data_IF_897569486864
#
_entry.id   IF_897569486864
#
_cell.length_a   1.000
_cell.length_b   1.000
_cell.length_c   1.000
_cell.angle_alpha   90.00
_cell.angle_beta   90.00
_cell.angle_gamma   90.00
#
_symmetry.space_group_name_H-M   'P 1'
#
loop_
_entity.id
_entity.type
_entity.pdbx_description
1 polymer ?
#
# COMPACT_ATOMS: atom_id res chain seq x y z
N UNK A 1 12.04 -23.88 7.37
CA UNK A 1 10.47 -23.88 7.84
C UNK A 1 10.38 -22.17 7.38
N UNK A 2 9.14 -22.39 6.37
CA UNK A 2 8.39 -21.09 5.80
C UNK A 2 8.20 -20.40 6.60
N UNK A 3 8.40 -19.46 6.95
CA UNK A 3 7.83 -17.98 7.69
C UNK A 3 7.08 -16.96 6.71
N UNK A 4 6.50 -17.23 4.80
CA UNK A 4 6.25 -16.42 3.78
C UNK A 4 4.67 -16.60 4.16
N UNK A 5 3.91 -17.95 4.71
CA UNK A 5 2.74 -17.80 4.07
C UNK A 5 1.62 -17.09 5.61
N UNK A 6 1.30 -16.21 4.68
CA UNK A 6 -0.02 -15.75 5.02
C UNK A 6 0.23 -15.18 6.86
N UNK A 7 1.35 -14.13 6.53
CA UNK A 7 1.87 -13.44 7.32
C UNK A 7 1.78 -11.63 7.06
N UNK A 8 1.72 -10.71 8.20
CA UNK A 8 1.20 -9.87 7.93
C UNK A 8 2.90 -9.03 8.65
N UNK A 9 3.63 -8.42 7.58
CA UNK A 9 5.12 -7.52 8.57
C UNK A 9 4.59 -6.07 8.51
N UNK A 10 5.05 -5.98 9.63
CA UNK A 10 5.53 -4.22 9.56
C UNK A 10 7.16 -3.92 9.91
N UNK A 11 7.15 -2.13 9.74
CA UNK A 11 8.46 -2.00 10.60
C UNK A 11 7.90 -0.69 11.36
N UNK A 12 8.74 -0.31 12.46
CA UNK A 12 8.40 0.41 13.34
C UNK A 12 9.85 0.72 14.20
N UNK A 13 10.48 2.37 13.71
CA UNK A 13 11.37 2.93 14.58
C UNK A 13 13.16 1.74 14.28
N UNK A 14 13.33 1.00 13.48
CA UNK A 14 14.51 -0.06 13.13
C UNK A 14 13.85 -1.25 13.97
N UNK A 15 12.79 -1.44 13.97
CA UNK A 15 12.40 -3.11 13.77
C UNK A 15 11.70 -4.00 12.89
N UNK A 16 11.70 -4.88 13.10
CA UNK A 16 10.84 -5.55 11.98
C UNK A 16 9.81 -6.42 12.85
N UNK A 17 8.60 -6.56 12.66
CA UNK A 17 7.61 -6.77 13.45
C UNK A 17 6.92 -7.67 12.70
N UNK A 18 5.83 -8.80 13.18
CA UNK A 18 5.15 -9.57 12.28
C UNK A 18 3.73 -10.00 13.13
N UNK A 19 2.51 -9.61 12.28
CA UNK A 19 1.57 -10.63 13.12
C UNK A 19 1.16 -11.84 13.35
N UNK A 20 1.65 -12.12 14.82
CA UNK A 20 1.41 -13.80 14.95
C UNK A 20 2.48 -14.34 14.47
N UNK A 21 2.69 -15.37 15.05
CA UNK A 21 3.94 -16.43 14.67
C UNK A 21 3.43 -17.70 13.92
N UNK A 22 4.51 -17.40 12.40
CA UNK A 22 4.22 -18.09 11.24
C UNK A 22 3.76 -19.79 11.73
N UNK A 23 4.95 -20.35 12.92
CA UNK A 23 4.35 -21.92 12.59
C UNK A 23 3.55 -21.81 13.53
N UNK A 24 2.47 -21.29 14.38
CA UNK A 24 1.49 -21.62 15.28
C UNK A 24 0.76 -20.64 15.68
N UNK A 25 0.79 -18.94 15.39
CA UNK A 25 -0.37 -18.14 15.11
C UNK A 25 -0.31 -17.47 13.99
N UNK A 26 -1.00 -18.28 12.78
CA UNK A 26 -0.80 -17.23 11.56
C UNK A 26 -2.29 -17.29 10.54
N UNK A 27 -2.52 -16.55 10.11
CA UNK A 27 -3.45 -16.20 9.55
C UNK A 27 -4.52 -17.53 8.49
N UNK A 28 -3.68 -18.65 8.03
CA UNK A 28 -4.22 -19.42 7.75
C UNK A 28 -5.03 -20.58 8.72
N UNK A 29 -4.62 -20.59 9.58
CA UNK A 29 -4.94 -21.75 11.09
C UNK A 29 -5.96 -21.37 12.05
N UNK A 30 -6.68 -20.00 11.41
CA UNK A 30 -7.94 -19.82 12.02
C UNK A 30 -9.27 -19.62 11.72
N UNK A 31 -9.47 -20.02 10.09
CA UNK A 31 -10.85 -19.84 9.23
C UNK A 31 -11.86 -20.23 10.12
N UNK A 32 -11.87 -20.66 11.21
CA UNK A 32 -13.35 -21.10 12.12
C UNK A 32 -13.38 -21.22 13.02
N UNK A 33 -13.24 -19.44 13.72
CA UNK A 33 -13.79 -19.40 14.52
C UNK A 33 -14.63 -18.01 14.79
N UNK A 34 -15.43 -18.64 15.93
CA UNK A 34 -16.63 -17.50 16.23
C UNK A 34 -16.55 -16.08 17.31
N UNK A 35 -14.96 -16.22 17.30
CA UNK A 35 -14.17 -15.61 18.72
C UNK A 35 -13.53 -14.25 17.87
N UNK A 36 -13.87 -13.23 18.14
CA UNK A 36 -12.97 -12.16 17.78
C UNK A 36 -11.36 -12.28 17.83
N UNK A 37 -10.92 -12.53 16.39
CA UNK A 37 -8.96 -12.85 16.27
C UNK A 37 -8.41 -11.79 16.88
N UNK A 38 -8.06 -12.03 17.70
CA UNK A 38 -6.41 -11.50 17.90
C UNK A 38 -5.10 -12.13 17.69
N UNK A 39 -4.21 -11.66 16.79
CA UNK A 39 -2.68 -12.08 16.76
C UNK A 39 -2.31 -10.76 17.55
N UNK A 40 -0.95 -11.28 18.29
CA UNK A 40 0.16 -10.68 18.99
C UNK A 40 0.86 -10.17 17.62
N UNK A 41 1.54 -9.15 17.57
CA UNK A 41 2.58 -8.32 16.78
C UNK A 41 4.23 -9.19 17.72
N UNK A 42 4.95 -9.92 17.21
CA UNK A 42 5.91 -10.42 17.64
C UNK A 42 7.21 -9.89 16.75
N UNK A 43 8.15 -10.17 17.32
CA UNK A 43 9.43 -9.29 16.64
C UNK A 43 9.45 -10.38 15.43
N UNK A 44 10.23 -10.04 14.16
CA UNK A 44 10.50 -10.72 13.30
C UNK A 44 11.77 -10.67 13.05
N UNK A 45 12.62 -10.36 13.62
CA UNK A 45 14.21 -10.43 14.04
C UNK A 45 14.88 -11.67 13.98
N UNK A 46 15.63 -12.25 13.11
CA UNK A 46 15.78 -13.63 13.65
C UNK A 46 17.43 -13.18 13.61
N UNK A 47 18.03 -12.19 12.89
CA UNK A 47 19.53 -11.21 12.96
C UNK A 47 19.30 -10.50 13.61
N UNK A 48 20.92 -9.82 13.57
CA UNK A 48 20.98 -7.97 13.59
C UNK A 48 20.52 -7.73 12.58
N UNK A 49 19.88 -6.30 13.05
CA UNK A 49 19.24 -5.36 12.00
C UNK A 49 20.52 -4.94 11.16
N UNK A 50 20.92 -4.46 10.28
CA UNK A 50 22.15 -3.70 9.84
C UNK A 50 21.37 -2.21 10.40
N UNK A 51 22.55 -1.60 11.15
CA UNK A 51 23.01 -0.30 11.29
C UNK A 51 22.10 0.87 10.54
N UNK A 52 22.02 0.68 9.29
CA UNK A 52 21.51 1.71 8.45
C UNK A 52 20.13 1.65 8.45
N UNK A 53 19.60 0.79 8.86
CA UNK A 53 18.31 0.04 8.59
C UNK A 53 17.54 0.78 10.36
N UNK A 54 18.53 0.41 11.08
CA UNK A 54 18.51 0.86 12.33
C UNK A 54 17.77 2.08 12.44
N UNK A 55 18.31 2.79 11.76
CA UNK A 55 17.96 4.70 11.88
C UNK A 55 16.59 5.15 10.95
N UNK A 56 16.38 3.86 10.01
CA UNK A 56 15.78 4.59 8.90
C UNK A 56 13.93 5.07 9.72
N UNK A 57 13.81 6.29 9.90
CA UNK A 57 13.05 6.46 10.56
C UNK A 57 11.73 6.66 9.85
N UNK A 58 11.87 6.77 8.31
CA UNK A 58 10.56 6.70 7.41
C UNK A 58 10.81 6.01 6.30
N UNK A 59 10.27 4.67 6.77
CA UNK A 59 10.76 3.76 5.49
C UNK A 59 9.68 3.45 4.22
N UNK A 60 10.51 3.54 3.22
CA UNK A 60 9.98 3.37 2.02
C UNK A 60 10.19 1.48 1.46
N UNK A 61 8.78 0.78 1.34
CA UNK A 61 8.85 -0.26 1.87
C UNK A 61 8.23 -1.19 0.67
N UNK A 62 8.26 -2.47 0.07
CA UNK A 62 7.99 -3.05 -0.96
C UNK A 62 8.09 -4.33 -0.65
N UNK A 63 7.00 -5.58 -0.78
CA UNK A 63 6.99 -6.86 -0.80
C UNK A 63 7.11 -7.10 -1.92
N UNK A 64 7.96 -8.20 -2.66
CA UNK A 64 8.44 -8.55 -3.53
C UNK A 64 9.34 -9.68 -3.68
N UNK A 65 9.19 -10.90 -4.66
CA UNK A 65 9.92 -12.15 -4.73
C UNK A 65 10.51 -12.87 -3.36
N UNK A 66 9.65 -12.95 -2.47
CA UNK A 66 10.33 -13.56 -0.63
C UNK A 66 10.65 -12.14 -0.14
N UNK A 67 10.67 -11.50 -0.52
CA UNK A 67 11.90 -10.66 -0.15
C UNK A 67 10.42 -8.93 0.32
N UNK A 68 11.31 -8.25 1.61
CA UNK A 68 10.49 -6.68 1.93
C UNK A 68 11.80 -6.14 1.55
N UNK A 69 11.79 -4.92 0.42
CA UNK A 69 13.07 -4.02 0.02
C UNK A 69 12.38 -2.95 0.79
N UNK A 70 13.52 -2.48 1.07
CA UNK A 70 13.60 -0.76 1.44
C UNK A 70 14.41 -0.10 0.64
N UNK A 71 13.51 0.87 0.44
CA UNK A 71 14.26 1.52 -0.86
C UNK A 71 14.69 3.25 -0.05
N UNK A 72 15.68 3.40 -0.75
CA UNK A 72 16.30 5.12 -0.31
C UNK A 72 16.89 4.93 1.54
N UNK A 73 17.35 3.81 1.93
CA UNK A 73 17.56 3.95 2.91
C UNK A 73 19.10 4.52 3.24
N UNK A 74 19.12 5.48 4.57
CA UNK A 74 19.91 6.32 4.66
C UNK A 74 21.98 5.81 4.41
N UNK A 75 22.55 6.17 3.58
CA UNK A 75 24.17 5.32 2.94
C UNK A 75 24.03 4.75 1.98
N UNK A 76 23.14 4.10 1.77
CA UNK A 76 22.41 3.49 0.34
C UNK A 76 22.58 4.17 -0.87
N UNK A 77 23.77 3.53 -1.66
CA UNK A 77 23.80 3.95 -3.48
C UNK A 77 22.55 3.89 -4.03
N UNK A 78 22.61 5.16 -5.20
CA UNK A 78 21.86 4.75 -5.76
C UNK A 78 21.84 3.46 -7.07
N UNK A 79 20.58 2.98 -7.61
CA UNK A 79 20.41 1.49 -7.61
C UNK A 79 20.32 0.44 -6.64
N UNK A 80 20.32 0.38 -5.40
CA UNK A 80 20.73 0.00 -4.54
C UNK A 80 19.56 -0.39 -3.73
N UNK A 81 19.05 -1.42 -2.99
CA UNK A 81 17.93 -1.31 -1.81
C UNK A 81 18.19 -2.53 -0.73
N UNK A 82 18.02 -2.14 0.27
CA UNK A 82 18.12 -3.56 1.45
C UNK A 82 16.94 -4.19 1.54
N UNK A 83 17.49 -5.75 1.43
CA UNK A 83 16.16 -6.66 1.44
C UNK A 83 16.32 -7.90 2.64
N UNK A 84 14.96 -7.84 3.27
CA UNK A 84 14.33 -8.52 4.46
C UNK A 84 14.18 -9.89 4.09
N UNK A 85 14.75 -10.81 3.54
CA UNK A 85 14.10 -12.46 3.19
C UNK A 85 12.86 -12.85 3.77
N UNK A 86 11.99 -12.63 3.30
CA UNK A 86 10.53 -13.11 4.07
C UNK A 86 10.78 -14.29 4.70
N UNK A 87 11.02 -15.84 3.98
CA UNK A 87 11.21 -17.13 3.86
C UNK A 87 12.31 -17.37 4.85
N UNK A 88 13.48 -16.66 5.15
CA UNK A 88 14.30 -17.03 6.32
C UNK A 88 14.09 -16.26 7.39
N UNK A 89 13.27 -15.47 7.51
CA UNK A 89 13.12 -14.64 8.68
C UNK A 89 14.68 -13.61 8.63
N UNK A 90 15.43 -12.97 7.88
CA UNK A 90 16.99 -12.59 8.04
C UNK A 90 16.65 -11.44 6.88
N UNK A 91 17.95 -10.50 7.62
CA UNK A 91 18.14 -9.91 6.59
C UNK A 91 19.47 -9.90 5.63
N UNK A 92 19.53 -9.63 4.75
CA UNK A 92 20.63 -9.52 3.48
C UNK A 92 21.93 -9.14 4.08
N UNK A 93 22.76 -9.33 4.03
CA UNK A 93 24.43 -8.85 4.19
C UNK A 93 24.77 -7.50 4.36
N UNK A 94 24.67 -7.19 2.78
CA UNK A 94 24.70 -5.70 2.48
C UNK A 94 23.33 -5.47 1.41
N UNK A 95 23.40 -4.00 1.04
CA UNK A 95 22.68 -3.92 -0.25
C UNK A 95 22.48 -4.34 -1.04
N UNK A 96 22.01 -5.07 -1.51
CA UNK A 96 21.97 -5.60 -3.44
C UNK A 96 21.20 -4.44 -4.28
N UNK A 97 22.31 -4.78 -5.77
CA UNK A 97 22.01 -4.42 -6.36
C UNK A 97 20.54 -4.36 -7.31
N UNK A 98 19.71 -3.42 -7.78
CA UNK A 98 18.29 -4.26 -8.54
C UNK A 98 18.09 -3.60 -9.80
N UNK A 99 19.08 -3.60 -10.59
CA UNK A 99 18.98 -2.92 -12.00
C UNK A 99 19.27 -1.68 -11.68
N UNK A 100 18.90 -0.75 -13.35
CA UNK A 100 19.16 0.61 -13.61
C UNK A 100 18.96 1.65 -12.20
N UNK A 101 19.96 2.48 -12.70
CA UNK A 101 20.63 3.80 -11.56
C UNK A 101 18.54 4.46 -11.31
N UNK A 102 17.87 3.81 -9.80
CA UNK A 102 17.06 4.81 -9.31
C UNK A 102 17.38 5.55 -8.44
N UNK A 103 16.81 6.93 -7.76
CA UNK A 103 17.50 7.17 -7.54
C UNK A 103 18.08 6.59 -5.79
N UNK A 104 18.98 7.51 -4.63
CA UNK A 104 19.14 6.97 -3.34
C UNK A 104 18.38 8.17 -2.63
N UNK A 105 16.96 8.32 -2.56
CA UNK A 105 16.55 8.95 -1.88
C UNK A 105 14.59 8.60 -1.57
N UNK A 106 14.11 9.21 -0.19
CA UNK A 106 12.58 9.00 -0.08
C UNK A 106 11.81 8.94 -0.85
N UNK A 107 10.66 7.90 -0.96
CA UNK A 107 9.10 8.12 -2.13
C UNK A 107 8.50 7.48 -1.70
N UNK A 108 7.91 6.27 -2.27
CA UNK A 108 6.85 5.81 -2.69
C UNK A 108 6.92 4.95 -3.41
N UNK A 109 6.24 3.44 -2.77
CA UNK A 109 6.28 1.89 -3.76
C UNK A 109 4.90 0.96 -3.95
N UNK A 110 4.91 0.36 -4.78
CA UNK A 110 3.78 0.02 -5.15
C UNK A 110 3.96 -1.34 -6.15
N UNK A 111 3.34 -2.45 -5.44
CA UNK A 111 3.86 -3.84 -5.43
C UNK A 111 2.89 -4.37 -6.71
N UNK A 112 3.03 -4.67 -8.09
CA UNK A 112 2.10 -5.07 -9.06
C UNK A 112 2.08 -6.45 -8.94
N UNK A 113 0.16 -6.94 -9.18
CA UNK A 113 0.33 -8.33 -8.56
C UNK A 113 0.43 -9.20 -9.94
N UNK A 114 -0.32 -10.37 -9.46
CA UNK A 114 -0.21 -11.46 -10.81
C UNK A 114 -1.17 -11.15 -11.78
N UNK A 115 -1.13 -11.37 -12.83
CA UNK A 115 -2.18 -11.57 -13.84
C UNK A 115 -3.14 -12.66 -13.27
N UNK A 116 -2.71 -14.11 -12.84
CA UNK A 116 -3.47 -15.27 -12.60
C UNK A 116 -2.31 -16.15 -11.79
N UNK A 117 -2.96 -16.98 -10.60
CA UNK A 117 -2.52 -17.64 -10.19
C UNK A 117 -1.83 -18.92 -10.95
N UNK A 118 -2.87 -19.29 -11.82
CA UNK A 118 -2.57 -20.53 -12.56
C UNK A 118 -1.52 -20.25 -13.54
N UNK A 119 -0.68 -18.99 -13.78
CA UNK A 119 0.62 -19.05 -14.12
C UNK A 119 1.83 -19.15 -13.93
N UNK A 120 1.64 -18.97 -12.78
CA UNK A 120 2.95 -19.82 -11.65
C UNK A 120 4.23 -18.61 -12.02
N UNK A 121 3.58 -17.24 -12.40
CA UNK A 121 4.95 -16.71 -12.61
C UNK A 121 5.78 -16.32 -11.15
N UNK A 122 7.05 -16.70 -11.52
CA UNK A 122 8.00 -16.72 -10.00
C UNK A 122 7.65 -16.78 -8.92
N UNK A 123 7.13 -18.29 -8.97
CA UNK A 123 6.15 -19.44 -8.18
C UNK A 123 5.42 -19.13 -7.48
N UNK A 124 4.69 -17.75 -7.83
CA UNK A 124 3.46 -16.73 -7.48
C UNK A 124 3.63 -16.11 -6.21
N UNK A 125 5.04 -15.41 -6.23
CA UNK A 125 5.31 -14.55 -5.14
C UNK A 125 5.76 -12.98 -5.71
N UNK A 126 4.79 -12.18 -6.15
CA UNK A 126 4.62 -10.96 -6.73
C UNK A 126 6.50 -10.20 -7.18
N UNK A 127 6.78 -10.00 -8.51
CA UNK A 127 7.93 -9.48 -8.56
C UNK A 127 8.85 -8.58 -9.17
N UNK A 128 7.39 -7.29 -9.12
CA UNK A 128 7.90 -6.13 -9.39
C UNK A 128 7.19 -5.00 -8.49
N UNK A 129 7.93 -3.96 -8.18
CA UNK A 129 7.37 -2.85 -8.03
C UNK A 129 7.56 -1.67 -8.14
N UNK A 130 7.40 -0.80 -8.37
CA UNK A 130 7.05 1.05 -8.66
C UNK A 130 7.68 1.19 -7.73
N UNK A 131 8.61 1.71 -8.16
CA UNK A 131 9.63 3.27 -7.19
C UNK A 131 9.05 4.79 -7.79
N UNK A 132 8.96 5.60 -6.51
CA UNK A 132 7.97 7.09 -6.96
C UNK A 132 8.92 7.82 -6.26
N UNK A 133 10.06 8.54 -6.48
CA UNK A 133 10.19 9.49 -5.30
C UNK A 133 9.73 10.44 -5.03
N UNK A 134 9.56 10.91 -4.28
CA UNK A 134 8.69 12.45 -3.17
C UNK A 134 8.57 13.55 -4.01
N UNK A 135 10.19 13.69 -4.99
CA UNK A 135 9.76 14.98 -5.85
C UNK A 135 9.53 14.60 -7.34
N UNK A 136 8.99 13.15 -7.45
CA UNK A 136 8.17 12.94 -8.63
C UNK A 136 8.76 13.11 -9.82
N UNK A 137 10.27 12.78 -9.97
CA UNK A 137 11.82 12.72 -10.73
C UNK A 137 11.44 11.77 -11.21
N UNK A 138 10.97 10.70 -11.62
CA UNK A 138 10.92 9.67 -12.32
C UNK A 138 9.61 8.58 -11.86
N UNK A 139 9.72 7.85 -12.78
CA UNK A 139 9.34 6.57 -12.02
C UNK A 139 9.92 4.93 -12.73
N UNK A 140 10.19 4.23 -11.76
CA UNK A 140 11.01 3.19 -11.85
C UNK A 140 10.33 2.03 -11.68
N UNK A 141 10.37 0.87 -12.29
CA UNK A 141 9.94 -0.24 -11.48
C UNK A 141 10.81 -1.49 -12.20
N UNK A 142 11.26 -1.88 -10.56
CA UNK A 142 12.26 -3.17 -10.27
C UNK A 142 11.68 -4.14 -10.51
N UNK A 143 12.30 -5.36 -11.34
CA UNK A 143 12.06 -6.70 -11.24
C UNK A 143 13.07 -7.28 -10.19
N UNK A 144 12.48 -7.67 -9.39
CA UNK A 144 13.29 -8.46 -7.64
C UNK A 144 13.62 -9.53 -8.69
N UNK A 145 12.94 -10.25 -9.40
CA UNK A 145 13.34 -11.90 -9.29
C UNK A 145 14.58 -11.92 -10.33
N UNK A 146 15.22 -11.03 -11.39
CA UNK A 146 16.50 -10.87 -12.23
C UNK A 146 16.94 -9.91 -11.91
N UNK A 147 16.77 -8.90 -10.91
CA UNK A 147 17.58 -7.73 -10.57
C UNK A 147 17.61 -6.73 -11.45
N UNK A 148 16.36 -6.60 -12.20
CA UNK A 148 16.19 -5.39 -13.40
C UNK A 148 15.57 -4.44 -12.84
N UNK A 149 16.07 -2.69 -13.22
CA UNK A 149 15.03 -1.68 -12.93
C UNK A 149 14.75 -1.59 -14.59
N UNK A 150 13.49 -1.26 -14.95
CA UNK A 150 13.16 -0.35 -16.00
C UNK A 150 12.58 0.77 -15.85
N UNK A 151 13.09 1.94 -16.56
CA UNK A 151 12.43 3.55 -16.15
C UNK A 151 11.08 3.49 -17.21
N UNK A 152 9.74 3.74 -16.03
CA UNK A 152 8.75 4.10 -17.11
C UNK A 152 8.43 6.05 -17.22
N UNK A 153 6.85 6.39 -17.62
CA UNK A 153 6.86 7.47 -17.73
C UNK A 153 6.83 8.37 -16.31
N UNK A 154 7.47 9.70 -16.31
CA UNK A 154 7.24 10.10 -15.10
C UNK A 154 6.27 10.76 -14.39
N UNK A 155 5.60 10.77 -13.27
CA UNK A 155 4.21 10.98 -12.96
C UNK A 155 3.92 12.18 -12.56
N UNK A 156 2.92 12.56 -13.22
CA UNK A 156 2.51 13.93 -12.80
C UNK A 156 2.77 14.33 -11.60
N UNK A 157 2.96 16.06 -11.25
CA UNK A 157 3.30 16.74 -10.31
C UNK A 157 1.83 17.54 -9.61
N UNK A 158 1.16 17.89 -11.11
CA UNK A 158 -0.02 18.49 -10.69
C UNK A 158 -1.12 17.66 -10.30
N UNK A 159 -1.72 18.37 -8.69
CA UNK A 159 -2.44 18.34 -8.12
C UNK A 159 -1.87 16.70 -7.19
N UNK A 160 -1.15 16.77 -7.14
CA UNK A 160 -0.41 15.93 -5.87
C UNK A 160 -0.64 16.72 -4.50
N UNK A 161 -0.05 15.73 -3.67
CA UNK A 161 0.02 16.20 -2.08
C UNK A 161 0.65 15.29 -1.08
N UNK A 162 1.45 15.57 -0.20
CA UNK A 162 1.65 14.32 0.93
C UNK A 162 0.84 13.45 1.34
N UNK A 163 -0.74 13.43 0.95
CA UNK A 163 -1.53 12.63 0.63
C UNK A 163 -1.80 11.65 -0.24
N UNK A 164 -0.90 11.83 -1.31
CA UNK A 164 -0.74 11.15 -2.82
C UNK A 164 -0.53 9.54 -2.16
N UNK A 165 -1.39 8.92 -3.12
CA UNK A 165 -0.86 7.24 -2.50
C UNK A 165 -0.64 6.72 -3.85
N UNK A 166 -0.09 5.50 -3.71
CA UNK A 166 0.59 4.38 -5.09
C UNK A 166 -0.40 3.29 -5.21
N UNK A 167 -0.88 3.01 -5.51
CA UNK A 167 -1.43 1.16 -5.79
C UNK A 167 -0.92 0.68 -7.18
N UNK A 168 -1.39 -1.09 -7.66
CA UNK A 168 -0.67 -1.29 -8.50
C UNK A 168 -1.99 -2.89 -8.47
N UNK A 169 -2.02 -3.08 -9.81
CA UNK A 169 -2.52 -3.94 -10.68
C UNK A 169 -1.27 -4.56 -10.82
N UNK A 170 -1.97 -6.07 -11.91
CA UNK A 170 -1.04 -6.56 -12.60
C UNK A 170 0.11 -6.16 -13.71
N UNK A 171 -0.83 -4.75 -14.19
CA UNK A 171 -0.32 -3.83 -15.56
C UNK A 171 -0.62 -2.44 -15.26
N UNK A 172 -1.30 -1.83 -14.40
CA UNK A 172 -1.44 -0.86 -13.79
C UNK A 172 -1.26 -0.22 -13.07
N UNK A 173 -0.71 0.83 -12.90
CA UNK A 173 0.40 1.35 -11.42
C UNK A 173 -0.84 2.89 -11.38
N UNK A 174 -1.55 2.95 -10.22
CA UNK A 174 -2.69 4.17 -10.05
C UNK A 174 -1.93 4.94 -9.07
N UNK A 175 -1.88 6.51 -9.63
CA UNK A 175 -2.04 7.74 -8.19
C UNK A 175 -3.11 7.92 -7.99
N UNK A 176 -3.66 8.27 -6.66
CA UNK A 176 -4.45 9.07 -5.84
C UNK A 176 -3.77 9.92 -4.76
N UNK A 177 -4.95 11.00 -4.86
CA UNK A 177 -4.69 12.11 -4.29
C UNK A 177 -5.60 12.82 -3.77
N UNK A 178 -6.30 12.40 -2.16
CA UNK A 178 -7.62 12.18 -1.73
C UNK A 178 -7.98 13.82 -1.46
N UNK A 179 -7.22 14.79 -1.13
CA UNK A 179 -7.48 15.93 -0.68
C UNK A 179 -7.46 16.67 -2.18
N UNK A 180 -7.22 16.82 -3.20
CA UNK A 180 -7.49 17.36 -4.63
C UNK A 180 -8.52 16.14 -5.16
N UNK A 181 -8.70 14.71 -5.17
CA UNK A 181 -10.16 13.97 -5.51
C UNK A 181 -9.24 13.61 -6.79
N UNK A 182 -7.99 14.19 -7.03
CA UNK A 182 -6.94 13.39 -8.62
C UNK A 182 -6.85 12.16 -8.56
N UNK A 183 -7.35 11.29 -9.46
CA UNK A 183 -6.85 9.97 -9.76
C UNK A 183 -6.61 9.86 -11.14
N UNK A 184 -5.07 9.34 -10.98
CA UNK A 184 -4.24 9.34 -12.25
C UNK A 184 -3.63 7.25 -12.71
N UNK A 185 -3.80 6.98 -13.72
CA UNK A 185 -3.29 5.75 -14.18
C UNK A 185 -3.07 5.42 -15.50
N UNK A 186 -1.41 4.71 -15.26
CA UNK A 186 -0.41 4.35 -15.99
C UNK A 186 -0.77 3.02 -16.43
N UNK A 187 -0.98 2.87 -17.76
CA UNK A 187 -1.15 1.40 -18.05
C UNK A 187 0.97 1.01 -18.73
N UNK A 188 1.32 0.16 -18.24
CA UNK A 188 2.57 -0.60 -18.19
C UNK A 188 2.26 -1.84 -19.03
N UNK A 189 1.19 -2.56 -19.81
CA UNK A 189 1.02 -3.52 -20.25
C UNK A 189 2.76 -3.84 -21.06
N UNK A 190 3.13 -2.89 -22.09
CA UNK A 190 4.53 -2.88 -22.90
C UNK A 190 5.43 -3.29 -21.53
N UNK A 191 5.53 -3.27 -20.52
CA UNK A 191 7.09 -3.64 -19.52
C UNK A 191 6.41 -5.20 -18.96
N UNK A 192 5.22 -5.38 -19.22
CA UNK A 192 5.09 -7.24 -18.88
C UNK A 192 5.01 -7.93 -19.75
N UNK A 193 5.41 -7.89 -20.91
CA UNK A 193 5.36 -7.87 -22.51
C UNK A 193 6.63 -8.32 -23.14
N UNK A 194 8.01 -7.78 -22.08
CA UNK A 194 9.13 -7.53 -22.51
C UNK A 194 9.39 -7.02 -23.49
N UNK A 195 8.67 -5.88 -23.93
CA UNK A 195 8.68 -5.29 -25.05
C UNK A 195 9.33 -3.75 -24.56
N UNK A 196 10.32 -2.97 -25.85
CA UNK A 196 10.54 -1.79 -25.35
C UNK A 196 9.82 -0.93 -24.76
N UNK A 197 10.39 0.43 -24.22
CA UNK A 197 9.83 1.79 -23.49
C UNK A 197 8.74 1.78 -24.80
N UNK A 198 7.60 1.75 -24.55
CA UNK A 198 6.57 2.46 -25.36
C UNK A 198 6.91 4.08 -25.20
N UNK A 199 7.05 4.70 -26.22
CA UNK A 199 7.04 6.25 -25.95
C UNK A 199 5.53 7.11 -25.74
N UNK A 200 4.36 6.27 -26.04
CA UNK A 200 2.85 6.75 -25.99
C UNK A 200 2.60 6.12 -24.41
N UNK A 201 3.09 5.49 -23.52
CA UNK A 201 2.65 5.42 -22.28
C UNK A 201 3.05 6.44 -21.51
N UNK A 202 1.53 6.91 -21.35
CA UNK A 202 1.07 8.54 -20.92
C UNK A 202 0.23 8.30 -19.43
N UNK A 203 0.72 9.28 -18.78
CA UNK A 203 -0.30 9.07 -17.01
C UNK A 203 -1.67 9.74 -17.59
N UNK A 204 -2.80 8.76 -17.44
CA UNK A 204 -4.33 8.91 -18.04
C UNK A 204 -5.20 9.61 -16.83
N UNK A 205 -5.96 10.87 -16.31
CA UNK A 205 -6.67 11.04 -15.52
C UNK A 205 -8.22 10.70 -16.09
N UNK A 206 -8.01 10.21 -14.65
CA UNK A 206 -9.63 9.51 -14.38
C UNK A 206 -10.41 10.12 -14.55
N UNK A 207 -11.79 10.28 -15.09
CA UNK A 207 -12.62 11.40 -14.39
C UNK A 207 -13.92 10.72 -13.60
N UNK A 208 -13.86 9.79 -12.74
CA UNK A 208 -14.75 9.21 -12.48
C UNK A 208 -14.62 9.50 -11.04
N UNK A 209 -14.03 10.28 -10.29
CA UNK A 209 -13.76 10.75 -8.67
C UNK A 209 -14.55 11.80 -8.15
N UNK A 210 -15.11 12.62 -9.75
CA UNK A 210 -15.71 14.15 -8.81
C UNK A 210 -16.61 14.18 -8.38
N UNK A 211 -17.35 12.92 -7.22
CA UNK A 211 -18.34 13.10 -6.70
C UNK A 211 -17.19 12.16 -4.97
N UNK A 212 -16.33 11.76 -5.22
CA UNK A 212 -15.34 11.25 -3.43
C UNK A 212 -15.85 12.11 -2.50
N UNK A 213 -16.24 12.18 -1.49
CA UNK A 213 -15.33 13.02 -0.43
C UNK A 213 -14.33 13.06 -0.21
N UNK A 214 -13.91 14.69 -0.20
CA UNK A 214 -12.61 15.07 -0.01
C UNK A 214 -12.44 14.81 1.56
N UNK A 215 -10.97 14.50 1.48
CA UNK A 215 -10.41 14.90 3.35
C UNK A 215 -10.07 16.07 3.06
N UNK A 216 -10.87 17.20 4.13
CA UNK A 216 -10.82 18.24 4.94
C UNK A 216 -10.38 18.27 6.49
N UNK A 217 -9.29 18.29 6.50
CA UNK A 217 -8.25 18.37 7.67
C UNK A 217 -9.32 19.42 8.52
N UNK A 218 -10.06 18.55 9.16
CA UNK A 218 -10.69 19.05 10.41
C UNK A 218 -9.48 18.91 11.69
N UNK A 219 -9.32 20.79 12.20
CA UNK A 219 -8.32 20.63 13.53
C UNK A 219 -9.27 19.76 14.35
N UNK A 220 -8.62 18.63 14.70
CA UNK A 220 -9.45 17.59 15.93
C UNK A 220 -9.02 17.94 17.46
N UNK A 221 -9.42 18.94 17.54
CA UNK A 221 -9.45 19.50 19.29
C UNK A 221 -10.07 17.80 20.28
N UNK A 222 -9.16 17.22 20.71
CA UNK A 222 -9.86 16.34 22.06
C UNK A 222 -10.27 16.98 22.70
N UNK A 223 -11.74 16.53 22.61
CA UNK A 223 -12.77 16.88 23.40
C UNK A 223 -13.12 15.78 24.64
N UNK A 224 -12.90 15.10 25.48
CA UNK A 224 -13.28 14.47 26.01
C UNK A 224 -14.44 14.71 26.30
N UNK A 225 -16.30 13.99 26.29
CA UNK A 225 -17.18 14.07 27.17
C UNK A 225 -17.12 12.97 27.68
N UNK A 226 -16.83 12.76 28.95
CA UNK A 226 -17.13 11.80 29.91
C UNK A 226 -18.76 11.53 30.55
N UNK A 227 -19.33 10.57 30.48
CA UNK A 227 -20.74 10.25 30.86
C UNK A 227 -20.64 10.64 32.27
N UNK A 228 -21.61 10.50 32.79
CA UNK A 228 -22.25 10.66 34.36
C UNK A 228 -23.40 11.24 34.22
N UNK A 229 -24.53 10.49 34.84
CA UNK A 229 -25.99 11.15 34.72
C UNK A 229 -26.09 11.30 35.97
N UNK A 230 -27.63 12.19 36.14
CA UNK A 230 -28.66 12.35 37.15
C UNK A 230 -29.95 13.00 36.76
N UNK A 231 -30.91 12.61 36.74
CA UNK A 231 -32.36 13.50 37.02
C UNK A 231 -32.66 14.63 37.40
N UNK A 232 -33.41 15.20 36.74
CA UNK A 232 -34.41 16.30 37.36
C UNK A 232 -35.09 17.51 36.34
N UNK A 233 -36.78 17.24 36.01
CA UNK A 233 -37.47 17.63 35.96
C UNK A 233 -37.55 19.32 35.32
N UNK A 234 -38.77 19.17 34.09
CA UNK A 234 -39.51 20.33 33.55
C UNK A 234 -38.98 21.61 33.17
N UNK A 235 -39.79 21.75 31.96
CA UNK A 235 -39.44 23.66 31.26
C UNK A 235 -39.70 23.30 29.89
N UNK A 236 -40.47 24.35 29.69
CA UNK A 236 -41.05 24.23 27.79
C UNK A 236 -40.27 24.40 26.73
N UNK A 237 -40.93 24.05 25.79
CA UNK A 237 -40.88 24.64 24.23
C UNK A 237 -39.72 25.23 23.56
N UNK A 238 -38.96 25.17 22.53
CA UNK A 238 -39.50 25.49 21.26
C UNK A 238 -39.25 24.76 20.42
N UNK A 239 -39.82 25.01 19.05
CA UNK A 239 -40.32 24.76 17.83
C UNK A 239 -38.46 24.30 16.89
N UNK A 240 -38.46 23.27 16.29
CA UNK A 240 -38.24 23.37 14.97
C UNK A 240 -38.13 21.70 14.12
N UNK A 241 -39.25 21.66 13.42
CA UNK A 241 -39.52 21.33 12.06
C UNK A 241 -38.72 20.23 11.61
N UNK A 242 -39.24 19.06 11.67
CA UNK A 242 -39.58 17.78 10.75
C UNK A 242 -38.59 17.39 9.81
N UNK A 243 -37.92 16.66 9.50
CA UNK A 243 -38.37 15.69 8.56
C UNK A 243 -37.59 13.94 9.44
N UNK A 244 -38.47 13.04 8.53
CA UNK A 244 -38.01 11.64 9.29
C UNK A 244 -37.88 11.24 8.25
N UNK A 245 -36.94 10.20 9.12
CA UNK A 245 -36.56 9.01 8.13
C UNK A 245 -37.21 7.58 7.56
N UNK A 246 -37.15 7.13 6.19
CA UNK A 246 -37.02 6.09 5.98
C UNK A 246 -36.38 5.85 4.62
N UNK A 247 -35.23 4.75 4.26
CA UNK A 247 -35.74 3.22 4.54
C UNK A 247 -36.42 3.01 3.31
N UNK A 248 -35.50 1.60 2.14
CA UNK A 248 -35.73 1.49 1.31
C UNK A 248 -35.65 1.94 0.30
N UNK A 249 -35.14 1.63 -0.94
CA UNK A 249 -35.13 0.25 -1.60
C UNK A 249 -33.87 0.69 -2.34
N UNK A 250 -32.98 -0.82 -2.70
CA UNK A 250 -32.62 -1.35 -3.91
C UNK A 250 -33.57 -1.68 -5.09
N UNK A 251 -33.86 -1.10 -6.14
CA UNK A 251 -34.23 -1.73 -7.09
C UNK A 251 -33.59 -2.00 -8.33
N UNK A 252 -33.69 -3.22 -8.27
CA UNK A 252 -33.11 -3.60 -9.73
C UNK A 252 -33.28 -3.20 -10.84
N UNK A 253 -31.98 -3.18 -11.53
CA UNK A 253 -32.37 -3.74 -13.31
C UNK A 253 -31.67 -2.29 -13.90
N UNK A 254 -30.57 -2.32 -14.87
CA UNK A 254 -30.44 -2.61 -15.74
C UNK A 254 -29.02 -2.23 -16.46
N UNK A 255 -28.80 -3.08 -17.87
CA UNK A 255 -27.71 -3.79 -17.86
C UNK A 255 -26.56 -2.50 -18.60
N UNK A 256 -25.34 -2.48 -18.46
CA UNK A 256 -24.14 -2.03 -18.84
C UNK A 256 -22.74 -1.99 -18.28
N UNK A 257 -22.01 -3.13 -18.70
CA UNK A 257 -20.56 -3.05 -18.10
C UNK A 257 -20.03 -1.98 -17.14
N UNK A 258 -19.75 -1.88 -16.08
CA UNK A 258 -19.32 -1.17 -15.17
C UNK A 258 -18.10 -2.23 -14.69
N UNK A 259 -16.66 -1.98 -15.50
CA UNK A 259 -15.58 -2.85 -14.21
C UNK A 259 -15.55 -2.09 -13.13
N UNK A 260 -16.15 -2.94 -12.29
CA UNK A 260 -15.96 -2.28 -10.53
C UNK A 260 -14.31 -1.97 -10.68
N UNK A 261 -13.79 -1.71 -10.29
CA UNK A 261 -12.67 -1.02 -9.90
C UNK A 261 -13.38 -1.03 -8.51
N UNK A 262 -13.03 -1.94 -7.32
CA UNK A 262 -12.80 -1.85 -5.87
C UNK A 262 -11.75 -0.67 -5.24
N UNK A 263 -11.92 -0.23 -5.07
CA UNK A 263 -11.46 0.77 -4.07
C UNK A 263 -11.05 0.12 -2.73
N UNK A 264 -10.04 -0.92 -3.11
CA UNK A 264 -9.96 -1.52 -1.61
C UNK A 264 -9.40 -0.43 -0.51
N UNK A 265 -10.42 -0.26 -0.35
CA UNK A 265 -10.75 0.16 1.61
C UNK A 265 -9.89 -0.22 2.27
N UNK A 266 -8.30 -0.06 2.50
CA UNK A 266 -8.10 -0.63 3.57
C UNK A 266 -7.98 0.13 4.98
N UNK A 267 -9.21 -0.79 5.52
CA UNK A 267 -9.34 -0.79 6.92
C UNK A 267 -8.84 -2.09 7.27
N UNK A 268 -7.81 -2.18 7.61
CA UNK A 268 -7.30 -3.47 8.60
C UNK A 268 -7.78 -3.53 9.67
#
# INVERSE_FOLDING_TARGET
MDYDTLVIYAFDKGKMIRLGDASDQNLSKDVDKTVPFSLAWVDANFNSIPTPISKYTNPVIAHAFFNMYFFGVPGTNAGEVWAYRIHYNEWGAAPQPVGATFPSMHGQTATFLYKNASQNEHDGAPAHVAFVPDDYSGLWVVNSYINVTTQAATPPQTGTSAYTRYAASYNILVQYTPDTGVLRFLDLTWLFQDKPLDPSATWVDATVLNNVPKIVSGAGGSGSTGTTGSSGTTGSAATATTAKSAAGAFATGLAGSVVALAAAAFIL
#
